data_IF_413707091095
#
_entry.id   IF_413707091095
#
_cell.length_a   1.000
_cell.length_b   1.000
_cell.length_c   1.000
_cell.angle_alpha   90.00
_cell.angle_beta   90.00
_cell.angle_gamma   90.00
#
_symmetry.space_group_name_H-M   'P 1'
#
loop_
_entity.id
_entity.type
_entity.pdbx_description
1 polymer ?
#
# COMPACT_ATOMS: atom_id res chain seq x y z
N UNK A 1 -5.39 2.99 -24.60
CA UNK A 1 -4.19 2.89 -24.96
C UNK A 1 -3.05 3.58 -25.37
N UNK A 2 -1.78 3.67 -24.65
CA UNK A 2 -0.63 4.30 -25.00
C UNK A 2 0.03 4.32 -26.65
N UNK A 3 -0.03 2.91 -26.82
CA UNK A 3 0.59 2.98 -28.03
C UNK A 3 -0.35 3.78 -29.14
N UNK A 4 -1.35 4.49 -29.26
CA UNK A 4 -2.41 5.15 -29.92
C UNK A 4 -2.46 6.49 -29.38
N UNK A 5 -1.36 6.80 -27.89
CA UNK A 5 -1.84 8.21 -27.34
C UNK A 5 -0.49 9.18 -27.71
N UNK A 6 -0.74 10.24 -28.35
CA UNK A 6 0.26 11.42 -28.05
C UNK A 6 -0.54 12.84 -27.29
N UNK A 7 0.70 13.26 -27.23
CA UNK A 7 0.90 14.50 -25.94
C UNK A 7 0.61 15.53 -26.84
N UNK A 8 -0.42 17.13 -26.92
CA UNK A 8 -0.24 17.77 -27.64
C UNK A 8 0.60 19.12 -26.95
N UNK A 9 0.69 19.23 -26.10
CA UNK A 9 1.35 19.74 -25.39
C UNK A 9 3.32 19.19 -25.29
N UNK A 10 3.34 18.21 -25.44
CA UNK A 10 4.59 17.51 -25.37
C UNK A 10 5.40 16.59 -26.53
N UNK A 11 4.54 16.62 -27.52
CA UNK A 11 4.68 15.52 -28.85
C UNK A 11 5.44 14.45 -28.75
N UNK A 12 5.01 13.90 -27.35
CA UNK A 12 5.67 12.51 -26.75
C UNK A 12 4.44 11.62 -27.27
N UNK A 13 5.11 10.56 -27.72
CA UNK A 13 3.58 9.67 -28.10
C UNK A 13 4.23 9.43 -29.51
N UNK A 14 3.29 8.08 -30.42
CA UNK A 14 2.61 6.71 -29.22
C UNK A 14 4.30 6.16 -29.16
N UNK A 15 3.55 5.23 -27.96
CA UNK A 15 4.53 4.41 -27.43
C UNK A 15 4.62 2.80 -27.69
N UNK A 16 4.81 2.92 -28.92
CA UNK A 16 4.87 1.74 -29.78
C UNK A 16 6.32 0.89 -29.32
N UNK A 17 6.13 -0.13 -29.58
CA UNK A 17 7.66 -1.38 -29.47
C UNK A 17 9.02 -0.47 -30.11
N UNK A 18 9.90 -0.61 -29.21
CA UNK A 18 10.65 0.14 -29.25
C UNK A 18 11.37 1.79 -29.08
N UNK A 19 10.30 2.10 -28.71
CA UNK A 19 9.94 3.34 -27.92
C UNK A 19 11.15 3.63 -27.54
N UNK A 20 11.24 3.10 -25.93
CA UNK A 20 12.72 3.09 -25.53
C UNK A 20 14.26 3.72 -26.29
N UNK A 21 14.09 3.38 -27.36
CA UNK A 21 15.47 3.75 -27.75
C UNK A 21 15.77 5.42 -28.60
N UNK A 22 14.38 5.50 -29.16
CA UNK A 22 13.92 6.90 -29.62
C UNK A 22 13.49 8.16 -28.94
N UNK A 23 13.21 7.49 -27.40
CA UNK A 23 12.47 8.48 -26.84
C UNK A 23 13.39 9.19 -26.14
N UNK A 24 13.05 10.37 -25.52
CA UNK A 24 14.17 11.33 -24.64
C UNK A 24 13.23 12.56 -24.03
N UNK A 25 13.65 12.67 -22.92
CA UNK A 25 14.07 12.26 -21.61
C UNK A 25 13.63 11.31 -21.19
N UNK A 26 13.88 9.86 -20.84
CA UNK A 26 13.04 9.32 -19.72
C UNK A 26 13.67 8.91 -18.34
N UNK A 27 13.24 8.84 -17.43
CA UNK A 27 13.31 8.25 -16.19
C UNK A 27 13.01 6.63 -15.79
N UNK A 28 13.34 6.46 -14.39
CA UNK A 28 12.99 5.27 -14.08
C UNK A 28 12.95 5.35 -12.29
N UNK A 29 11.89 4.51 -11.56
CA UNK A 29 11.97 4.54 -10.44
C UNK A 29 11.65 3.74 -10.00
N UNK A 30 12.58 3.12 -9.10
CA UNK A 30 12.73 1.50 -8.51
C UNK A 30 12.00 2.34 -7.18
N UNK A 31 10.97 1.13 -6.93
CA UNK A 31 9.87 0.84 -5.99
C UNK A 31 10.12 -0.21 -4.78
N UNK A 32 11.09 -0.66 -4.27
CA UNK A 32 10.60 -1.64 -3.43
C UNK A 32 9.34 -1.64 -2.34
N UNK A 33 8.64 -2.53 -2.37
CA UNK A 33 7.51 -2.95 -1.45
C UNK A 33 8.34 -4.07 -0.58
N UNK A 34 7.06 -3.85 0.84
CA UNK A 34 7.67 -4.57 1.52
C UNK A 34 6.24 -4.71 2.59
N UNK A 35 5.90 -6.25 3.05
CA UNK A 35 4.51 -5.91 3.95
C UNK A 35 4.80 -6.67 4.78
N UNK A 36 4.31 -6.71 6.44
CA UNK A 36 4.12 -7.73 6.93
C UNK A 36 2.81 -7.77 7.54
N UNK A 37 2.20 -8.49 8.20
CA UNK A 37 0.90 -8.99 8.06
C UNK A 37 0.81 -10.01 9.20
N UNK A 38 0.98 -9.60 10.45
CA UNK A 38 1.37 -10.32 11.81
C UNK A 38 0.09 -11.10 12.21
N UNK A 39 -0.81 -11.98 11.25
CA UNK A 39 -2.19 -12.28 12.14
C UNK A 39 -1.78 -13.84 12.22
N UNK A 40 -1.96 -14.71 12.66
CA UNK A 40 -2.02 -16.32 13.32
C UNK A 40 -2.70 -16.84 12.16
N UNK A 41 -2.28 -17.63 11.33
CA UNK A 41 -3.11 -18.26 10.20
C UNK A 41 -3.43 -17.96 9.06
N UNK A 42 -3.07 -16.44 9.25
CA UNK A 42 -3.48 -15.36 8.12
C UNK A 42 -1.89 -15.07 7.20
N UNK A 43 -0.73 -14.99 7.91
CA UNK A 43 0.22 -14.12 7.55
C UNK A 43 0.40 -14.61 6.08
N UNK A 44 1.18 -15.48 5.96
CA UNK A 44 2.10 -15.83 4.91
C UNK A 44 0.41 -15.61 3.32
N UNK A 45 -0.19 -16.08 3.49
CA UNK A 45 -1.52 -15.90 2.20
C UNK A 45 -0.95 -14.65 2.22
N UNK A 46 -1.50 -13.72 3.59
CA UNK A 46 -1.70 -11.99 3.00
C UNK A 46 -0.68 -11.38 2.31
N UNK A 47 0.51 -11.51 2.96
CA UNK A 47 2.01 -11.37 2.45
C UNK A 47 2.21 -11.63 0.91
N UNK A 48 1.54 -13.19 0.78
CA UNK A 48 2.12 -13.70 -0.60
C UNK A 48 1.05 -13.12 -1.74
N UNK A 49 -0.03 -12.54 -1.05
CA UNK A 49 -1.13 -11.86 -1.94
C UNK A 49 -0.89 -10.91 -2.39
N UNK A 50 -0.28 -9.59 -1.58
CA UNK A 50 0.29 -8.21 -1.45
C UNK A 50 1.40 -8.19 -2.30
N UNK A 51 2.76 -8.90 -2.28
CA UNK A 51 3.85 -9.26 -3.24
C UNK A 51 3.42 -10.03 -4.59
N UNK A 52 2.46 -10.94 -4.79
CA UNK A 52 2.36 -12.04 -5.56
C UNK A 52 2.37 -11.49 -7.14
N UNK A 53 3.98 -11.70 -7.93
CA UNK A 53 4.02 -12.26 -9.27
C UNK A 53 3.16 -13.76 -9.15
N UNK A 54 2.05 -14.28 -9.71
CA UNK A 54 1.75 -15.13 -9.95
C UNK A 54 2.39 -16.00 -11.35
N UNK A 55 3.02 -17.33 -10.37
CA UNK A 55 3.36 -18.30 -11.39
C UNK A 55 2.02 -19.22 -11.48
N UNK A 56 1.46 -18.99 -12.34
CA UNK A 56 0.79 -19.68 -12.43
C UNK A 56 0.26 -21.29 -11.99
N UNK A 57 -0.86 -21.69 -11.39
CA UNK A 57 -1.50 -22.81 -10.95
C UNK A 57 -2.55 -22.85 -10.80
N UNK A 58 -3.92 -23.43 -11.61
CA UNK A 58 -4.84 -23.93 -12.23
C UNK A 58 -6.10 -23.38 -10.90
N UNK A 59 -6.30 -22.37 -10.69
CA UNK A 59 -7.89 -21.97 -10.41
C UNK A 59 -8.31 -20.77 -11.05
N UNK A 60 -9.48 -20.72 -12.21
CA UNK A 60 -9.77 -19.56 -12.74
C UNK A 60 -10.72 -18.45 -12.46
N UNK A 61 -11.52 -19.29 -10.89
CA UNK A 61 -12.73 -18.42 -10.75
C UNK A 61 -12.69 -17.31 -9.61
N UNK A 62 -11.22 -17.18 -8.79
CA UNK A 62 -11.05 -16.36 -8.14
C UNK A 62 -10.62 -14.90 -8.20
N UNK A 63 -10.48 -14.65 -9.12
CA UNK A 63 -9.17 -13.87 -10.31
C UNK A 63 -9.98 -12.56 -10.40
N UNK A 64 -11.29 -12.15 -9.53
CA UNK A 64 -11.83 -10.82 -9.47
C UNK A 64 -11.38 -9.48 -8.18
N UNK A 65 -11.33 -10.35 -7.41
CA UNK A 65 -11.33 -9.16 -6.14
C UNK A 65 -9.62 -9.10 -5.37
N UNK A 66 -8.76 -9.20 -6.22
CA UNK A 66 -7.38 -8.76 -5.82
C UNK A 66 -7.23 -7.77 -7.28
N UNK A 67 -6.07 -7.06 -6.29
CA UNK A 67 -4.90 -6.10 -7.62
C UNK A 67 -3.60 -5.98 -7.01
N UNK A 68 -2.91 -6.45 -7.88
CA UNK A 68 -1.40 -6.48 -6.81
C UNK A 68 -0.91 -5.50 -6.68
N UNK A 69 0.28 -4.69 -5.63
CA UNK A 69 0.86 -3.80 -6.10
C UNK A 69 1.81 -3.31 -6.91
N UNK A 70 1.60 -4.42 -8.60
CA UNK A 70 2.42 -4.31 -9.50
C UNK A 70 1.34 -3.95 -10.12
N UNK A 71 -0.22 -4.12 -10.41
CA UNK A 71 -0.93 -3.58 -11.14
C UNK A 71 -1.67 -2.00 -10.70
N UNK A 72 -1.43 -1.78 -9.53
CA UNK A 72 -1.74 -0.79 -8.84
C UNK A 72 -0.99 0.21 -9.79
N UNK A 73 0.29 0.10 -9.29
CA UNK A 73 1.30 0.89 -10.30
C UNK A 73 1.40 0.70 -11.49
N UNK A 74 1.57 -0.19 -12.73
CA UNK A 74 1.11 -0.76 -13.69
C UNK A 74 -0.12 0.46 -14.41
N UNK A 75 -1.28 0.52 -13.99
CA UNK A 75 -2.61 1.38 -14.23
C UNK A 75 -2.07 2.51 -14.07
N UNK A 76 -1.32 3.17 -12.44
CA UNK A 76 -1.09 4.67 -12.11
C UNK A 76 -0.17 4.90 -13.10
N UNK A 77 1.42 4.15 -13.14
CA UNK A 77 1.67 4.93 -14.38
C UNK A 77 1.74 4.93 -16.05
N UNK A 78 0.39 4.09 -16.21
CA UNK A 78 -0.27 4.44 -17.83
C UNK A 78 -0.89 5.68 -17.58
N UNK A 79 -2.00 5.69 -16.87
CA UNK A 79 -2.84 7.04 -16.45
C UNK A 79 -2.16 8.38 -16.02
N UNK A 80 -0.77 8.20 -15.59
CA UNK A 80 0.09 9.48 -15.01
C UNK A 80 0.94 10.07 -17.03
N UNK A 81 1.06 8.87 -17.48
CA UNK A 81 1.58 9.09 -19.13
C UNK A 81 0.40 10.03 -19.98
N UNK A 82 -0.73 8.93 -19.33
CA UNK A 82 -2.02 9.31 -20.42
C UNK A 82 -2.15 11.02 -20.15
N UNK A 83 -2.16 11.37 -18.83
CA UNK A 83 -2.38 12.68 -18.40
C UNK A 83 -1.02 13.71 -18.65
N UNK A 84 -0.44 13.36 -19.10
CA UNK A 84 0.82 14.56 -19.75
C UNK A 84 -0.08 15.92 -19.82
N UNK A 85 -0.69 15.71 -20.44
CA UNK A 85 -1.19 17.43 -21.13
C UNK A 85 -1.92 18.09 -19.86
N UNK A 86 -2.50 17.29 -18.62
CA UNK A 86 -3.10 17.79 -17.63
C UNK A 86 -2.55 18.86 -16.63
N UNK A 87 -0.96 17.68 -16.51
CA UNK A 87 -0.17 18.00 -15.63
C UNK A 87 0.96 18.97 -16.00
N UNK A 88 1.04 18.71 -17.40
CA UNK A 88 2.53 19.93 -18.45
C UNK A 88 2.65 20.93 -18.18
N UNK A 89 3.17 21.60 -16.97
CA UNK A 89 3.07 23.46 -17.16
C UNK A 89 2.33 23.52 -15.60
N UNK A 90 2.14 22.52 -15.00
CA UNK A 90 1.36 22.89 -13.23
C UNK A 90 3.00 23.49 -12.55
N UNK A 91 2.61 24.51 -12.11
CA UNK A 91 3.13 24.89 -10.81
C UNK A 91 2.94 24.32 -9.19
N UNK A 92 3.86 24.35 -8.43
CA UNK A 92 3.69 23.82 -7.26
C UNK A 92 2.77 23.84 -6.29
N UNK A 93 2.44 25.06 -6.18
CA UNK A 93 0.79 26.30 -5.84
C UNK A 93 0.15 25.34 -6.67
N UNK A 94 -0.45 25.55 -7.75
CA UNK A 94 -1.41 24.79 -8.44
C UNK A 94 -1.42 23.07 -8.37
N UNK A 95 -0.36 22.39 -8.12
CA UNK A 95 -1.06 21.11 -7.56
C UNK A 95 -1.01 21.10 -6.00
N UNK A 96 -0.61 21.83 -5.47
CA UNK A 96 -1.36 22.25 -3.53
C UNK A 96 -2.75 22.51 -3.78
N UNK A 97 -3.30 23.49 -4.44
CA UNK A 97 -4.63 24.11 -4.89
C UNK A 97 -5.43 22.98 -5.37
N UNK A 98 -5.06 21.99 -6.25
CA UNK A 98 -5.57 20.80 -6.47
C UNK A 98 -5.67 19.88 -5.91
N UNK A 99 -4.52 19.04 -4.97
CA UNK A 99 -4.85 18.31 -4.07
C UNK A 99 -5.78 18.86 -2.98
N UNK A 100 -5.32 19.85 -2.48
CA UNK A 100 -6.66 20.60 -1.87
C UNK A 100 -8.09 20.54 -2.29
N UNK A 101 -8.43 20.92 -2.97
CA UNK A 101 -9.85 20.52 -3.64
C UNK A 101 -10.62 19.18 -4.05
N UNK A 102 -8.93 18.54 -3.98
CA UNK A 102 -9.37 16.92 -4.49
C UNK A 102 -10.11 16.32 -3.08
N UNK A 103 -9.14 16.86 -1.95
CA UNK A 103 -9.42 16.26 -0.02
C UNK A 103 -10.74 17.06 0.17
N UNK A 104 -11.37 17.35 -0.18
CA UNK A 104 -12.04 18.28 0.03
C UNK A 104 -13.46 17.33 -0.71
N UNK A 105 -13.36 17.69 -1.87
CA UNK A 105 -14.46 16.84 -2.72
C UNK A 105 -14.99 15.58 -2.38
N UNK A 106 -13.56 14.63 -2.26
CA UNK A 106 -13.32 13.34 -1.27
C UNK A 106 -14.19 13.40 -0.18
N UNK A 107 -14.18 14.49 1.26
CA UNK A 107 -14.26 14.11 2.44
C UNK A 107 -15.38 14.89 2.39
N UNK A 108 -16.50 15.76 1.60
CA UNK A 108 -17.81 15.62 0.78
C UNK A 108 -19.18 14.71 0.57
N UNK A 109 -18.10 14.08 -0.83
CA UNK A 109 -18.63 12.90 -1.06
C UNK A 109 -18.79 11.52 -0.01
N UNK A 110 -17.52 11.20 0.81
CA UNK A 110 -17.52 10.66 2.08
C UNK A 110 -18.70 10.91 2.99
N UNK A 111 -19.15 12.00 3.36
CA UNK A 111 -20.24 12.84 4.17
C UNK A 111 -21.71 12.52 3.34
N UNK A 112 -21.93 12.26 1.99
CA UNK A 112 -23.25 12.91 1.74
C UNK A 112 -23.87 11.39 1.47
N UNK A 113 -22.95 10.22 1.03
CA UNK A 113 -23.16 9.00 1.45
C UNK A 113 -23.52 8.20 3.03
N UNK A 114 -23.26 8.87 3.82
CA UNK A 114 -23.33 9.20 5.03
C UNK A 114 -24.55 9.66 5.41
N UNK A 115 -25.87 10.43 5.07
CA UNK A 115 -27.28 10.82 5.40
C UNK A 115 -27.88 10.23 4.53
N UNK A 116 -28.21 9.41 3.08
CA UNK A 116 -28.66 8.74 2.42
C UNK A 116 -29.29 7.44 3.27
N UNK A 117 -28.57 7.00 4.45
CA UNK A 117 -28.91 5.99 5.33
C UNK A 117 -29.47 6.49 6.69
N UNK A 118 -30.67 6.78 6.83
CA UNK A 118 -30.95 6.88 8.20
C UNK A 118 -30.71 6.02 9.33
N UNK A 119 -29.83 6.99 10.15
CA UNK A 119 -28.87 5.89 10.67
C UNK A 119 -29.57 4.87 12.13
N UNK A 120 -28.92 3.28 11.69
CA UNK A 120 -28.63 2.48 13.51
C UNK A 120 -27.86 3.72 14.03
N UNK A 121 -27.75 3.22 15.39
CA UNK A 121 -26.78 3.31 15.88
C UNK A 121 -25.40 2.60 15.88
N UNK A 122 -24.37 3.63 15.43
CA UNK A 122 -22.95 2.95 15.27
C UNK A 122 -22.09 2.76 16.52
N UNK A 123 -22.10 1.48 16.74
CA UNK A 123 -20.74 1.27 17.94
C UNK A 123 -19.55 2.11 17.91
N UNK A 124 -19.29 2.93 18.90
CA UNK A 124 -18.07 3.38 18.88
C UNK A 124 -17.00 2.44 18.11
N UNK A 125 -16.10 2.34 17.24
CA UNK A 125 -14.95 1.84 16.40
C UNK A 125 -13.64 2.90 16.54
N UNK A 126 -13.69 2.25 18.14
CA UNK A 126 -12.63 2.44 18.75
C UNK A 126 -10.88 2.20 18.01
N UNK A 127 -10.04 3.02 17.60
CA UNK A 127 -8.77 2.50 16.88
C UNK A 127 -8.22 1.65 17.06
N UNK A 128 -8.17 0.61 16.57
CA UNK A 128 -7.11 -0.75 16.23
C UNK A 128 -6.80 -1.53 17.75
N UNK A 129 -7.54 -2.34 17.65
CA UNK A 129 -7.46 -3.49 19.35
C UNK A 129 -5.82 -4.26 18.77
N UNK A 130 -5.11 -3.93 19.87
CA UNK A 130 -3.97 -4.75 19.40
C UNK A 130 -4.08 -6.45 19.96
N UNK A 131 -3.93 -7.24 19.31
CA UNK A 131 -4.49 -8.84 19.89
C UNK A 131 -3.40 -9.24 20.89
N UNK A 132 -3.37 -8.54 22.03
CA UNK A 132 -2.17 -8.71 23.26
C UNK A 132 -3.53 -9.57 24.58
N UNK A 133 -4.58 -8.70 24.46
CA UNK A 133 -5.48 -9.54 25.72
C UNK A 133 -6.23 -10.90 26.09
N UNK A 134 -5.50 -11.16 26.80
CA UNK A 134 -5.64 -12.74 27.33
C UNK A 134 -7.36 -12.93 27.32
N UNK A 135 -8.01 -12.59 28.00
CA UNK A 135 -9.48 -12.78 27.89
C UNK A 135 -10.19 -13.05 26.60
N UNK A 136 -9.74 -12.52 25.45
CA UNK A 136 -10.44 -11.94 23.88
C UNK A 136 -9.84 -13.64 23.58
N UNK A 137 -8.71 -13.92 23.76
CA UNK A 137 -7.82 -15.10 22.82
C UNK A 137 -8.53 -16.16 23.86
N UNK A 138 -8.74 -16.75 24.86
CA UNK A 138 -10.01 -17.44 25.54
C UNK A 138 -11.31 -17.74 25.15
N UNK A 139 -11.54 -16.29 24.77
CA UNK A 139 -13.33 -16.24 24.51
C UNK A 139 -13.18 -16.42 22.69
N UNK A 140 -12.00 -16.99 22.01
CA UNK A 140 -11.98 -17.73 20.55
C UNK A 140 -11.22 -18.87 20.91
N UNK A 141 -11.59 -19.27 21.56
CA UNK A 141 -10.81 -21.15 22.64
C UNK A 141 -9.25 -21.12 22.25
N UNK A 142 -8.47 -20.41 22.38
CA UNK A 142 -7.05 -20.63 22.60
C UNK A 142 -6.38 -20.37 23.61
N UNK A 143 -6.32 -21.54 24.24
CA UNK A 143 -5.80 -22.26 25.22
C UNK A 143 -4.13 -22.12 25.64
N UNK A 144 -3.81 -20.97 26.25
CA UNK A 144 -2.46 -20.20 26.52
C UNK A 144 -1.88 -21.63 27.33
N UNK A 145 -0.79 -22.22 27.66
CA UNK A 145 -0.32 -23.10 28.40
C UNK A 145 0.67 -21.67 29.40
N UNK A 146 0.49 -21.81 30.71
CA UNK A 146 1.09 -20.86 31.76
C UNK A 146 2.68 -21.51 32.12
N UNK A 147 3.58 -20.46 31.57
CA UNK A 147 4.84 -21.29 31.72
C UNK A 147 4.95 -19.91 33.16
N UNK A 148 5.56 -20.14 34.83
CA UNK A 148 6.04 -19.51 35.79
C UNK A 148 6.62 -18.75 35.71
N UNK A 149 6.29 -17.40 35.78
CA UNK A 149 7.60 -16.30 36.16
C UNK A 149 8.08 -16.59 36.98
N UNK A 150 9.23 -16.05 37.53
CA UNK A 150 10.34 -16.16 38.14
C UNK A 150 10.84 -14.32 38.43
N UNK A 151 10.33 -14.01 39.74
CA UNK A 151 9.96 -12.66 40.29
C UNK A 151 11.19 -11.61 39.99
N UNK A 152 10.91 -10.57 39.82
CA UNK A 152 11.65 -9.42 40.40
C UNK A 152 13.06 -9.07 40.69
N UNK A 153 13.44 -8.39 40.09
CA UNK A 153 14.15 -7.06 40.76
C UNK A 153 14.62 -5.51 39.92
N UNK A 154 14.63 -4.36 40.54
CA UNK A 154 14.76 -3.47 40.33
C UNK A 154 15.72 -2.37 39.15
N UNK A 155 15.09 -1.41 38.90
CA UNK A 155 15.55 -0.05 38.62
C UNK A 155 17.08 0.15 38.13
N UNK A 156 17.78 0.57 37.27
CA UNK A 156 18.76 1.47 36.43
C UNK A 156 20.23 1.07 36.48
N UNK A 157 20.72 1.15 35.22
CA UNK A 157 22.29 1.33 35.06
C UNK A 157 22.64 1.44 33.52
N UNK A 158 23.79 2.03 33.42
CA UNK A 158 23.87 2.51 32.00
C UNK A 158 24.87 1.71 31.33
N UNK A 159 25.45 2.00 29.61
CA UNK A 159 26.07 0.55 28.63
C UNK A 159 25.76 -0.48 29.08
N UNK A 160 25.75 -0.86 27.34
CA UNK A 160 26.62 -1.04 25.93
C UNK A 160 25.74 -1.08 24.88
N UNK A 161 26.03 -0.89 24.26
CA UNK A 161 26.47 -1.07 22.95
C UNK A 161 27.16 -2.08 22.39
N UNK A 162 26.36 -3.53 21.74
CA UNK A 162 27.32 -4.63 20.22
C UNK A 162 27.32 -3.64 19.51
N UNK A 163 28.92 -3.68 19.14
CA UNK A 163 28.99 -3.22 17.72
C UNK A 163 29.85 -3.78 16.49
N UNK A 164 28.95 -4.06 15.44
CA UNK A 164 29.92 -4.55 14.21
C UNK A 164 29.87 -6.60 13.97
N UNK A 165 29.55 -7.20 13.08
CA UNK A 165 30.89 -6.93 12.30
C UNK A 165 30.15 -7.14 10.81
N UNK A 166 30.91 -6.49 9.44
CA UNK A 166 30.89 -6.69 8.17
C UNK A 166 31.22 -7.88 7.81
N UNK A 167 31.10 -8.76 6.47
CA UNK A 167 30.39 -8.09 5.14
C UNK A 167 30.08 -9.27 4.84
N UNK A 168 30.09 -9.72 3.34
CA UNK A 168 30.41 -9.18 1.56
C UNK A 168 29.80 -8.62 0.88
N UNK A 169 29.77 -8.18 0.01
CA UNK A 169 29.14 -7.86 -1.46
C UNK A 169 29.63 -8.81 -2.70
N UNK A 170 28.80 -9.25 -3.72
CA UNK A 170 28.78 -9.70 -4.95
C UNK A 170 27.54 -9.08 -5.39
#
# INVERSE_FOLDING_TARGET
>A
DLRCWVSDKTGRGPLVDGWRNNTKPIMCSYKRVECSFEVYGFQGRTEDFIHKVEIQTLLPMTHLAYSNIRDILLVGHRQAVAWVDEWHGMSLEGVREFEKRLQQETNSKLKSEHFDSAAPLRPSFSRSISVTDESSLKKMGVNTLVIPDSSSCDSSSSLNKPMRMNSTSE
#
